data_IF_277130854323
#
_entry.id   IF_277130854323
#
_cell.length_a   1.000
_cell.length_b   1.000
_cell.length_c   1.000
_cell.angle_alpha   90.00
_cell.angle_beta   90.00
_cell.angle_gamma   90.00
#
_symmetry.space_group_name_H-M   'P 1'
#
loop_
_entity.id
_entity.type
_entity.pdbx_description
1 polymer ?
#
# COMPACT_ATOMS: atom_id res chain seq x y z
N UNK A 1 29.99 -1.35 8.66
CA UNK A 1 29.61 0.01 8.43
C UNK A 1 29.79 0.73 9.56
N UNK A 2 30.29 2.17 8.71
CA UNK A 2 30.96 3.09 9.64
C UNK A 2 29.64 3.49 10.45
N UNK A 3 30.07 4.22 11.66
CA UNK A 3 29.51 4.62 13.01
C UNK A 3 28.73 6.18 11.72
N UNK A 4 29.08 6.86 11.45
CA UNK A 4 28.32 8.40 11.05
C UNK A 4 27.18 8.06 10.47
N UNK A 5 27.01 6.93 9.22
CA UNK A 5 26.25 6.67 8.02
C UNK A 5 25.35 5.63 9.34
N UNK A 6 25.48 4.79 10.51
CA UNK A 6 24.65 3.82 10.60
C UNK A 6 23.99 4.80 11.92
N UNK A 7 24.26 5.99 12.20
CA UNK A 7 23.60 6.73 12.72
C UNK A 7 22.64 7.58 12.37
N UNK A 8 23.08 8.00 10.99
CA UNK A 8 22.10 8.44 10.00
C UNK A 8 20.69 7.67 9.80
N UNK A 9 21.33 6.51 9.25
CA UNK A 9 20.41 5.67 8.67
C UNK A 9 19.17 4.99 9.84
N UNK A 10 19.75 5.05 10.96
CA UNK A 10 18.46 4.81 12.16
C UNK A 10 17.95 6.06 12.85
N UNK A 11 18.46 7.25 12.34
CA UNK A 11 17.74 8.69 12.28
C UNK A 11 16.34 8.97 11.34
N UNK A 12 16.18 7.62 10.83
CA UNK A 12 15.08 8.05 10.02
C UNK A 12 13.44 7.23 10.53
N UNK A 13 12.76 7.91 9.78
CA UNK A 13 11.34 7.61 9.67
C UNK A 13 10.84 6.19 10.35
N UNK A 14 10.08 5.45 11.24
CA UNK A 14 9.79 4.53 12.01
C UNK A 14 9.84 3.20 10.45
N UNK A 15 8.85 3.90 9.09
CA UNK A 15 8.35 2.94 8.26
C UNK A 15 9.82 2.53 7.71
N UNK A 16 10.96 3.09 7.67
CA UNK A 16 12.71 2.67 7.05
C UNK A 16 13.58 2.38 8.09
N UNK A 17 13.57 2.81 9.65
CA UNK A 17 14.33 2.62 10.27
C UNK A 17 14.13 1.04 10.57
N UNK A 18 12.88 0.87 11.02
CA UNK A 18 12.91 -1.11 11.55
C UNK A 18 13.34 -2.01 10.27
N UNK A 19 13.37 -1.43 9.15
CA UNK A 19 14.28 -2.22 7.75
C UNK A 19 15.75 -2.22 8.37
N UNK A 20 16.21 -1.15 8.47
CA UNK A 20 17.27 -0.85 9.05
C UNK A 20 17.82 -1.89 9.85
N UNK A 21 17.09 -1.58 10.97
CA UNK A 21 17.71 -2.75 11.80
C UNK A 21 17.67 -4.08 11.70
N UNK A 22 16.32 -4.60 10.68
CA UNK A 22 16.22 -6.02 10.61
C UNK A 22 17.48 -6.03 9.34
N UNK A 23 17.28 -5.78 8.50
CA UNK A 23 18.20 -5.79 7.27
C UNK A 23 19.45 -5.72 6.76
N UNK A 24 19.67 -4.74 7.63
CA UNK A 24 21.18 -3.99 7.85
C UNK A 24 21.76 -4.39 8.74
N UNK A 25 21.78 -4.12 9.96
CA UNK A 25 22.13 -4.18 11.37
C UNK A 25 21.73 -5.64 12.03
N UNK A 26 20.80 -6.26 11.49
CA UNK A 26 20.33 -8.10 12.03
C UNK A 26 20.05 -7.64 13.63
N UNK A 27 19.15 -6.83 13.88
CA UNK A 27 18.70 -6.41 15.35
C UNK A 27 17.83 -7.32 14.99
N UNK A 28 17.70 -7.85 16.92
CA UNK A 28 16.91 -8.95 17.12
C UNK A 28 15.20 -8.86 17.02
N UNK A 29 14.44 -9.41 17.02
CA UNK A 29 13.13 -9.50 16.80
C UNK A 29 12.57 -8.20 17.36
N UNK A 30 12.41 -8.41 18.91
CA UNK A 30 11.92 -7.19 19.88
C UNK A 30 12.50 -5.95 19.83
N UNK A 31 13.60 -5.57 18.64
CA UNK A 31 13.96 -4.22 18.39
C UNK A 31 13.27 -3.37 17.46
N UNK A 32 13.16 -4.36 16.45
CA UNK A 32 12.81 -3.99 15.15
C UNK A 32 11.25 -3.84 15.18
N UNK A 33 10.73 -4.61 16.00
CA UNK A 33 9.60 -4.84 15.84
C UNK A 33 8.59 -4.19 16.81
N UNK A 34 9.07 -3.34 17.90
CA UNK A 34 9.14 -2.35 18.45
C UNK A 34 8.92 -1.19 17.64
N UNK A 35 9.77 -1.01 16.62
CA UNK A 35 9.79 0.24 16.03
C UNK A 35 8.85 0.07 15.02
N UNK A 36 9.03 -1.13 14.25
CA UNK A 36 7.75 -1.52 13.06
C UNK A 36 6.17 -0.72 13.96
N UNK A 37 6.14 -1.32 15.01
CA UNK A 37 4.50 -0.84 16.14
C UNK A 37 4.36 0.50 15.98
N UNK A 38 5.45 1.84 15.85
CA UNK A 38 5.43 2.78 15.51
C UNK A 38 4.99 3.28 14.61
N UNK A 39 5.18 2.58 13.17
CA UNK A 39 4.88 3.05 11.98
C UNK A 39 3.23 3.90 11.54
N UNK A 40 2.37 2.65 12.46
CA UNK A 40 0.84 3.00 11.67
C UNK A 40 0.57 4.64 13.09
N UNK A 41 1.13 4.72 14.22
CA UNK A 41 1.16 5.96 14.94
C UNK A 41 1.81 7.15 15.28
N UNK A 42 2.96 7.21 13.92
CA UNK A 42 3.56 8.99 14.10
C UNK A 42 4.48 8.79 12.33
N UNK A 43 4.52 9.82 11.83
CA UNK A 43 5.71 9.99 10.52
C UNK A 43 4.92 9.40 9.40
N UNK A 44 5.51 9.04 8.48
CA UNK A 44 4.68 8.90 6.76
C UNK A 44 3.52 7.34 7.33
N UNK A 45 3.53 6.63 8.08
CA UNK A 45 2.76 5.90 8.13
C UNK A 45 1.53 6.40 8.60
N UNK A 46 1.88 7.14 10.03
CA UNK A 46 0.18 7.77 10.57
C UNK A 46 -0.30 8.65 9.70
N UNK A 47 0.43 9.55 8.95
CA UNK A 47 -0.20 10.63 8.13
C UNK A 47 -0.62 9.88 6.91
N UNK A 48 -0.52 9.16 6.63
CA UNK A 48 -0.87 8.36 5.35
C UNK A 48 -2.54 7.28 5.57
N UNK A 49 -2.49 6.84 6.81
CA UNK A 49 -3.59 6.19 7.52
C UNK A 49 -4.51 7.24 7.63
N UNK A 50 -4.53 8.42 8.05
CA UNK A 50 -4.65 9.64 8.53
C UNK A 50 -5.87 10.14 7.14
N UNK A 51 -4.75 9.76 5.54
CA UNK A 51 -5.50 10.14 4.97
C UNK A 51 -6.68 9.39 4.12
N UNK A 52 -6.58 7.93 4.93
CA UNK A 52 -8.06 6.92 4.34
C UNK A 52 -9.57 8.01 4.42
N UNK A 53 -10.10 8.35 3.45
CA UNK A 53 -11.42 8.82 3.29
C UNK A 53 -12.47 7.73 4.14
N UNK A 54 -13.45 7.73 4.35
CA UNK A 54 -14.78 7.44 4.46
C UNK A 54 -15.03 6.42 4.16
N UNK A 55 -14.96 6.48 2.93
CA UNK A 55 -15.32 5.35 1.55
C UNK A 55 -14.29 3.77 1.38
N UNK A 56 -13.18 4.00 2.01
CA UNK A 56 -12.41 3.31 2.24
C UNK A 56 -11.01 3.55 1.42
N UNK A 57 -11.08 4.64 0.57
CA UNK A 57 -9.73 4.66 -0.48
C UNK A 57 -8.93 5.99 -0.10
N UNK A 58 -7.98 6.02 -0.50
CA UNK A 58 -7.18 7.36 -1.20
C UNK A 58 -7.15 7.72 -2.19
N UNK A 59 -7.11 9.15 -1.74
CA UNK A 59 -7.80 10.37 -2.89
C UNK A 59 -8.44 9.74 -3.88
N UNK A 60 -9.78 9.01 -3.76
CA UNK A 60 -10.81 8.86 -4.15
C UNK A 60 -11.34 7.73 -5.38
N UNK A 61 -10.01 7.21 -5.64
CA UNK A 61 -9.66 6.20 -6.82
C UNK A 61 -9.05 5.32 -6.74
N UNK A 62 -8.97 3.74 -7.44
CA UNK A 62 -8.22 2.74 -7.57
C UNK A 62 -6.89 2.43 -7.92
N UNK A 63 -6.42 3.20 -8.71
CA UNK A 63 -5.08 3.63 -9.40
C UNK A 63 -4.93 4.74 -9.84
N UNK A 64 -5.64 5.88 -10.04
CA UNK A 64 -5.59 7.39 -10.33
C UNK A 64 -6.43 8.30 -9.00
N UNK A 65 -6.44 8.99 -9.10
CA UNK A 65 -7.31 9.87 -8.20
C UNK A 65 -8.33 10.32 -8.85
N UNK A 66 -9.48 10.32 -8.31
CA UNK A 66 -10.73 10.88 -8.10
C UNK A 66 -10.52 11.85 -9.43
N UNK A 67 -11.18 12.50 -10.47
CA UNK A 67 -11.27 13.02 -11.22
C UNK A 67 -9.89 13.69 -12.00
N UNK A 68 -8.54 12.68 -12.28
CA UNK A 68 -7.60 12.95 -13.20
C UNK A 68 -7.41 13.06 -13.96
N UNK A 69 -8.61 11.80 -15.02
CA UNK A 69 -8.71 12.29 -16.36
C UNK A 69 -9.46 13.07 -17.14
N UNK A 70 -10.32 13.99 -16.19
CA UNK A 70 -10.87 14.91 -16.33
C UNK A 70 -9.96 16.42 -15.63
N UNK A 71 -8.94 16.33 -15.55
CA UNK A 71 -7.53 17.42 -14.93
C UNK A 71 -6.72 17.38 -15.97
N UNK A 72 -6.15 18.68 -16.04
CA UNK A 72 -4.85 19.12 -16.61
C UNK A 72 -3.85 18.35 -16.36
N UNK A 73 -3.68 17.57 -15.51
CA UNK A 73 -2.68 16.95 -14.91
C UNK A 73 -2.63 15.49 -15.99
N UNK A 74 -3.79 15.01 -16.35
CA UNK A 74 -3.67 14.19 -17.32
C UNK A 74 -2.66 14.17 -18.53
N UNK A 75 -2.60 15.60 -18.62
CA UNK A 75 -1.64 15.92 -20.05
C UNK A 75 -0.25 15.87 -19.65
N UNK A 76 0.18 15.68 -18.36
CA UNK A 76 1.83 16.00 -17.75
C UNK A 76 2.08 14.49 -18.06
N UNK A 77 3.52 14.84 -17.63
CA UNK A 77 3.99 13.45 -17.88
C UNK A 77 4.21 13.17 -16.26
N UNK A 78 3.94 11.32 -15.94
CA UNK A 78 3.89 10.50 -14.94
C UNK A 78 2.85 10.21 -14.52
N UNK A 79 2.88 9.29 -13.17
CA UNK A 79 1.60 8.54 -12.49
C UNK A 79 1.30 9.30 -11.62
N UNK A 80 -0.16 9.02 -10.87
CA UNK A 80 -0.41 10.18 -9.73
C UNK A 80 -0.54 8.88 -8.88
N UNK A 81 0.76 8.83 -8.07
CA UNK A 81 1.21 7.86 -7.21
C UNK A 81 0.64 8.29 -5.76
N UNK A 82 -1.23 8.31 -6.05
CA UNK A 82 -1.61 8.49 -4.38
C UNK A 82 -2.74 7.76 -3.99
N UNK A 83 -3.45 7.31 -5.10
CA UNK A 83 -4.51 6.61 -5.08
C UNK A 83 -4.42 5.39 -4.31
N UNK A 84 -5.67 4.80 -4.13
CA UNK A 84 -5.75 3.61 -3.42
C UNK A 84 -4.32 2.87 -3.09
N UNK A 85 -4.55 1.81 -4.26
CA UNK A 85 -3.56 0.72 -4.79
C UNK A 85 -2.01 0.78 -4.55
N UNK A 86 -1.61 2.85 -4.41
CA UNK A 86 -0.37 3.23 -4.27
C UNK A 86 -0.07 3.25 -2.59
N UNK A 87 -1.25 3.41 -2.11
CA UNK A 87 -1.37 3.78 -0.59
C UNK A 87 -1.55 2.74 -0.06
N UNK A 88 -2.33 1.65 -0.08
CA UNK A 88 -2.19 -0.13 0.57
C UNK A 88 -0.88 -0.44 0.23
N UNK A 89 -0.07 -0.74 -1.00
CA UNK A 89 1.26 -0.67 -0.95
C UNK A 89 1.97 -0.47 -0.16
N UNK A 90 2.55 0.96 -0.05
CA UNK A 90 3.29 1.82 0.52
C UNK A 90 2.93 1.69 2.02
N UNK A 91 1.96 1.45 2.80
CA UNK A 91 1.49 1.17 4.15
C UNK A 91 1.98 -0.52 4.17
N UNK A 92 1.95 -1.26 3.37
CA UNK A 92 2.14 -2.59 3.26
C UNK A 92 3.66 -2.75 3.19
N UNK A 93 4.30 -2.19 2.42
CA UNK A 93 5.52 -1.99 2.37
C UNK A 93 6.66 -1.28 3.88
N UNK A 94 5.96 -0.26 4.05
CA UNK A 94 6.42 -0.10 5.50
C UNK A 94 5.99 -0.65 6.84
N UNK A 95 5.23 -1.86 6.55
CA UNK A 95 4.86 -2.97 7.34
C UNK A 95 3.56 -2.57 8.62
N UNK A 96 3.07 -1.47 8.36
CA UNK A 96 1.62 -1.60 8.96
C UNK A 96 0.84 -2.96 9.20
N UNK A 97 0.57 -3.27 10.40
CA UNK A 97 -0.68 -4.33 10.51
C UNK A 97 -1.38 -4.09 9.95
N UNK A 98 -2.24 -4.50 9.14
CA UNK A 98 -3.12 -5.15 8.90
C UNK A 98 -4.61 -5.28 9.67
N UNK A 99 -4.33 -5.09 11.02
CA UNK A 99 -5.19 -5.03 11.70
C UNK A 99 -5.53 -3.88 12.16
N UNK A 100 -4.65 -2.63 12.09
CA UNK A 100 -4.99 -1.37 12.10
C UNK A 100 -5.95 -0.55 10.88
N UNK A 101 -6.03 -1.39 9.45
CA UNK A 101 -7.02 -0.90 9.14
C UNK A 101 -8.40 -1.36 8.79
N UNK A 102 -8.85 -2.31 9.87
CA UNK A 102 -9.85 -2.71 10.10
C UNK A 102 -10.69 -3.19 9.09
N UNK A 103 -11.95 -2.74 8.78
CA UNK A 103 -12.93 -2.50 8.39
C UNK A 103 -12.84 -2.56 6.56
N UNK A 104 -11.30 -1.29 6.34
CA UNK A 104 -10.68 -0.93 4.85
C UNK A 104 -11.46 -1.83 3.76
N UNK A 105 -11.13 -3.38 3.83
CA UNK A 105 -11.37 -3.84 2.68
C UNK A 105 -13.15 -4.39 2.09
N UNK A 106 -13.73 -4.25 3.19
CA UNK A 106 -15.31 -4.15 2.90
C UNK A 106 -15.86 -2.54 2.30
N UNK A 107 -14.71 -1.49 3.07
CA UNK A 107 -15.40 -0.62 2.57
C UNK A 107 -15.08 -0.35 1.22
N UNK A 108 -13.89 -0.51 0.26
CA UNK A 108 -13.40 -0.66 -0.64
C UNK A 108 -14.02 -1.66 -1.54
N UNK A 109 -14.10 -2.86 -1.26
CA UNK A 109 -15.25 -3.87 -1.89
C UNK A 109 -16.76 -3.16 -2.20
N UNK A 110 -16.85 -1.96 -1.31
CA UNK A 110 -18.57 -1.74 -1.86
C UNK A 110 -18.28 -0.43 -2.50
N UNK A 111 -17.13 0.17 -2.23
CA UNK A 111 -17.23 1.73 -2.91
C UNK A 111 -15.95 1.74 -4.13
N UNK A 112 -15.28 0.92 -4.09
CA UNK A 112 -13.99 1.19 -4.78
C UNK A 112 -14.11 0.51 -5.95
N UNK A 113 -14.03 0.98 -7.76
CA UNK A 113 -13.84 -0.02 -8.31
C UNK A 113 -12.81 0.85 -9.73
N UNK A 114 -12.30 -0.24 -10.42
CA UNK A 114 -10.68 0.30 -11.21
C UNK A 114 -11.58 1.58 -12.32
N UNK A 115 -10.44 1.83 -12.67
CA UNK A 115 -10.85 3.18 -13.97
C UNK A 115 -11.33 2.51 -15.26
N UNK A 116 -10.95 1.52 -15.31
CA UNK A 116 -11.12 0.69 -16.40
C UNK A 116 -11.88 -0.01 -16.54
N UNK A 117 -12.99 -0.35 -17.46
CA UNK A 117 -14.37 -1.13 -17.42
C UNK A 117 -15.04 -1.02 -15.85
N UNK A 118 -14.68 -0.23 -15.26
CA UNK A 118 -16.04 -0.09 -13.53
C UNK A 118 -15.51 -1.24 -13.05
N UNK A 119 -14.73 -2.29 -13.45
CA UNK A 119 -14.36 -3.24 -12.42
C UNK A 119 -14.17 -3.29 -11.26
N UNK A 120 -14.85 -4.48 -10.34
CA UNK A 120 -14.48 -4.41 -8.91
C UNK A 120 -13.37 -4.25 -8.28
N UNK A 121 -13.00 -3.52 -7.12
CA UNK A 121 -11.65 -3.51 -7.11
C UNK A 121 -10.82 -4.59 -6.46
N UNK A 122 -11.50 -5.72 -5.58
CA UNK A 122 -10.52 -6.97 -5.73
C UNK A 122 -10.75 -7.87 -6.51
N UNK A 123 -11.29 -7.82 -7.94
CA UNK A 123 -11.70 -8.59 -8.56
C UNK A 123 -10.44 -8.35 -9.87
N UNK A 124 -9.39 -7.61 -9.86
CA UNK A 124 -8.53 -7.17 -10.49
C UNK A 124 -8.78 -6.40 -11.80
N UNK A 125 -7.60 -5.71 -12.29
CA UNK A 125 -7.81 -5.38 -13.75
C UNK A 125 -7.36 -6.41 -14.36
N UNK A 126 -6.73 -6.21 -16.17
CA UNK A 126 -5.85 -6.49 -17.30
C UNK A 126 -4.43 -6.71 -17.09
N UNK A 127 -3.77 -5.86 -16.27
CA UNK A 127 -2.50 -5.76 -16.05
C UNK A 127 -1.69 -6.60 -15.54
N UNK A 128 -0.80 -7.17 -15.51
CA UNK A 128 -0.30 -7.93 -14.26
C UNK A 128 0.22 -7.17 -12.84
N UNK A 129 1.00 -6.38 -12.89
CA UNK A 129 1.55 -5.44 -12.24
C UNK A 129 0.35 -5.15 -11.49
N UNK A 130 -1.07 -4.43 -11.51
CA UNK A 130 -2.11 -4.08 -11.16
C UNK A 130 -2.68 -5.24 -10.52
N UNK A 131 -2.68 -5.76 -11.35
CA UNK A 131 -3.27 -7.50 -10.25
C UNK A 131 -1.90 -8.15 -8.95
N UNK A 132 -0.87 -8.08 -9.54
CA UNK A 132 -0.11 -8.24 -8.63
C UNK A 132 -0.22 -7.51 -7.25
N UNK A 133 0.16 -5.78 -7.20
CA UNK A 133 -0.48 -5.74 -6.09
C UNK A 133 -1.90 -5.56 -5.51
N UNK A 134 -2.60 -5.92 -6.49
CA UNK A 134 -4.36 -5.89 -5.46
C UNK A 134 -4.34 -7.09 -4.80
N UNK A 135 -3.43 -8.51 -5.73
CA UNK A 135 -3.53 -9.99 -4.74
C UNK A 135 -3.03 -9.69 -3.89
N UNK A 136 -1.32 -8.73 -3.44
CA UNK A 136 -0.61 -8.64 -2.34
C UNK A 136 -1.30 -7.99 -1.22
N UNK A 137 -2.27 -6.85 -1.32
CA UNK A 137 -2.57 -6.08 -0.44
C UNK A 137 -3.86 -6.68 -0.03
N UNK A 138 -4.57 -7.39 -0.88
CA UNK A 138 -6.16 -7.88 -0.56
C UNK A 138 -5.91 -8.98 0.20
N UNK A 139 -4.97 -9.55 -0.02
CA UNK A 139 -4.45 -10.81 1.23
C UNK A 139 -3.69 -10.57 2.26
N UNK A 140 -3.25 -9.48 2.73
CA UNK A 140 -2.58 -8.96 3.31
C UNK A 140 -3.72 -8.37 4.55
N UNK A 141 -4.73 -7.56 3.70
CA UNK A 141 -5.93 -7.57 4.45
C UNK A 141 -7.25 -8.57 4.77
N UNK A 142 -7.33 -9.96 4.36
CA UNK A 142 -8.03 -10.91 4.36
C UNK A 142 -9.56 -10.86 3.50
N UNK A 143 -9.43 -9.77 2.30
CA UNK A 143 -9.96 -9.44 0.93
C UNK A 143 -10.17 -10.83 0.17
N UNK A 144 -11.46 -11.26 -0.04
CA UNK A 144 -11.62 -12.35 -1.08
C UNK A 144 -10.59 -12.33 -2.50
N UNK A 145 -9.89 -12.70 -2.79
CA UNK A 145 -8.54 -12.22 -4.46
C UNK A 145 -8.80 -13.64 -4.86
N UNK A 146 -9.64 -14.47 -4.65
CA UNK A 146 -9.10 -15.98 -5.07
C UNK A 146 -9.74 -15.71 -6.64
N UNK A 147 -10.21 -15.10 -7.13
CA UNK A 147 -10.32 -14.65 -8.70
C UNK A 147 -8.95 -14.18 -9.54
N UNK A 148 -8.50 -13.27 -8.48
CA UNK A 148 -6.85 -12.76 -8.95
C UNK A 148 -5.65 -14.03 -9.05
N UNK A 149 -5.63 -15.11 -8.09
CA UNK A 149 -5.30 -16.04 -7.96
C UNK A 149 -5.39 -17.01 -9.60
N UNK A 150 -6.64 -17.29 -9.36
CA UNK A 150 -6.89 -18.29 -10.76
C UNK A 150 -6.19 -17.07 -11.81
N UNK A 151 -6.35 -16.40 -12.16
CA UNK A 151 -6.16 -15.35 -13.26
C UNK A 151 -4.34 -15.41 -13.45
N UNK A 152 -3.86 -15.44 -12.44
CA UNK A 152 -2.26 -15.43 -12.68
C UNK A 152 -1.91 -17.28 -12.93
N UNK A 153 -2.60 -17.89 -12.54
CA UNK A 153 -2.66 -19.60 -13.44
C UNK A 153 -2.18 -19.49 -14.32
N UNK A 154 -3.96 -18.74 -15.21
CA UNK A 154 -4.13 -19.26 -16.41
C UNK A 154 -3.58 -18.43 -17.41
N UNK A 155 -2.82 -16.93 -16.94
CA UNK A 155 -2.25 -16.24 -17.57
C UNK A 155 -0.21 -16.52 -17.50
N UNK A 156 0.04 -17.72 -17.34
CA UNK A 156 1.42 -17.56 -17.16
C UNK A 156 2.13 -18.49 -18.77
N UNK A 157 2.81 -17.73 -18.80
CA UNK A 157 3.99 -17.33 -20.14
C UNK A 157 4.08 -19.20 -20.33
#
# INVERSE_FOLDING_TARGET
MDSDLREWLLDSDPALRWQVERDLLGAPPSVWEATRARVPLEGLGAALLARQGDDGQWAGGAYFPAGYFDSPEQAEPGQPWIATTWSLKDLRDWGVDAAVLGDTAARLDANSRWEYDDLPYWGGEVDVCINSYTLATGAWLGADVSRLVAWFRDHRL
#
